data_IF_320674832071
#
_entry.id   IF_320674832071
#
_cell.length_a   1.000
_cell.length_b   1.000
_cell.length_c   1.000
_cell.angle_alpha   90.00
_cell.angle_beta   90.00
_cell.angle_gamma   90.00
#
_symmetry.space_group_name_H-M   'P 1'
#
loop_
_entity.id
_entity.type
_entity.pdbx_description
1 polymer ?
#
# COMPACT_ATOMS: atom_id res chain seq x y z
N UNK A 1 -3.67 -16.53 18.42
CA UNK A 1 -3.35 -14.80 18.41
C UNK A 1 -4.00 -13.89 19.82
N UNK A 2 -3.79 -13.90 20.72
CA UNK A 2 -4.52 -13.08 21.71
C UNK A 2 -3.99 -12.02 21.65
N UNK A 3 -4.78 -10.77 21.86
CA UNK A 3 -4.54 -9.36 21.46
C UNK A 3 -4.70 -8.80 23.73
N UNK A 4 -3.73 -8.04 24.25
CA UNK A 4 -3.46 -7.53 25.12
C UNK A 4 -3.92 -6.01 25.26
N UNK A 5 -5.02 -5.84 26.15
CA UNK A 5 -4.88 -4.42 26.09
C UNK A 5 -4.17 -3.42 27.37
N UNK A 6 -3.61 -4.81 28.46
CA UNK A 6 -2.99 -4.35 29.81
C UNK A 6 -1.27 -4.56 29.85
N UNK A 7 -0.52 -4.08 29.86
CA UNK A 7 0.83 -4.46 29.88
C UNK A 7 0.97 -5.04 31.20
N UNK A 8 0.31 -5.23 32.12
CA UNK A 8 0.25 -6.24 33.40
C UNK A 8 0.20 -7.58 32.83
N UNK A 9 -1.03 -8.05 32.26
CA UNK A 9 -1.42 -9.11 31.36
C UNK A 9 -0.59 -9.96 30.32
N UNK A 10 -0.28 -8.71 29.97
CA UNK A 10 1.36 -9.11 28.85
C UNK A 10 2.45 -9.64 29.22
N UNK A 11 2.97 -9.14 30.11
CA UNK A 11 3.67 -9.36 31.32
C UNK A 11 3.84 -11.00 31.94
N UNK A 12 2.67 -11.12 32.50
CA UNK A 12 2.34 -12.56 32.74
C UNK A 12 2.39 -13.71 31.90
N UNK A 13 1.86 -13.43 30.67
CA UNK A 13 1.62 -14.44 29.48
C UNK A 13 3.33 -14.33 29.03
N UNK A 14 3.67 -13.62 28.91
CA UNK A 14 4.85 -13.53 28.04
C UNK A 14 6.15 -14.91 29.39
N UNK A 15 6.01 -14.54 30.58
CA UNK A 15 6.40 -15.66 31.93
C UNK A 15 5.19 -16.38 31.89
N UNK A 16 4.23 -17.49 31.31
CA UNK A 16 3.64 -18.35 31.01
C UNK A 16 4.16 -19.68 30.13
N UNK A 17 4.85 -20.58 31.40
CA UNK A 17 5.55 -21.84 30.40
C UNK A 17 4.60 -22.58 30.57
N UNK A 18 3.55 -22.80 30.86
CA UNK A 18 2.44 -24.04 30.78
C UNK A 18 1.14 -23.39 30.79
N UNK A 19 0.39 -24.39 29.87
CA UNK A 19 -1.37 -23.61 29.60
C UNK A 19 -2.07 -25.27 29.83
N UNK A 20 -2.82 -25.47 30.85
CA UNK A 20 -3.52 -26.50 30.50
C UNK A 20 -2.55 -27.86 30.67
N UNK A 21 -1.24 -28.05 31.49
CA UNK A 21 -0.55 -29.46 31.45
C UNK A 21 0.48 -29.01 29.90
N UNK A 22 0.24 -28.40 28.95
CA UNK A 22 0.66 -28.19 27.58
C UNK A 22 1.94 -26.74 27.66
N UNK A 23 3.24 -27.77 27.98
CA UNK A 23 4.19 -26.48 27.51
C UNK A 23 4.00 -25.66 26.54
N UNK A 24 4.20 -24.11 26.69
CA UNK A 24 4.34 -23.25 25.98
C UNK A 24 5.45 -22.39 25.72
N UNK A 25 4.98 -21.76 24.71
CA UNK A 25 6.33 -19.93 24.90
C UNK A 25 5.27 -19.31 23.89
N UNK A 26 5.64 -18.04 24.99
CA UNK A 26 4.73 -16.67 24.55
C UNK A 26 5.56 -15.64 23.99
N UNK A 27 5.12 -15.37 22.50
CA UNK A 27 6.12 -14.46 22.23
C UNK A 27 5.36 -13.49 21.56
N UNK A 28 6.24 -11.77 21.84
CA UNK A 28 5.09 -11.12 21.17
C UNK A 28 4.72 -11.02 19.47
N UNK A 29 4.08 -10.63 19.19
CA UNK A 29 3.77 -10.67 17.19
C UNK A 29 4.30 -9.47 16.83
N UNK A 30 5.49 -10.03 16.18
CA UNK A 30 6.65 -9.05 15.41
C UNK A 30 5.71 -8.24 14.18
N UNK A 31 4.61 -8.79 14.04
CA UNK A 31 4.27 -8.17 12.70
C UNK A 31 2.89 -7.40 13.04
N UNK A 32 1.70 -7.69 14.09
CA UNK A 32 0.54 -6.49 14.37
C UNK A 32 1.41 -5.85 15.81
N UNK A 33 1.99 -6.11 16.24
CA UNK A 33 2.22 -4.65 17.12
C UNK A 33 3.86 -3.90 16.54
N UNK A 34 4.52 -3.86 15.14
CA UNK A 34 4.63 -3.03 14.38
C UNK A 34 3.53 -2.18 13.63
N UNK A 35 4.09 -1.08 12.89
CA UNK A 35 3.51 -0.03 11.83
C UNK A 35 4.29 0.57 11.11
N UNK A 36 4.07 1.23 9.60
CA UNK A 36 4.97 1.59 9.11
C UNK A 36 4.56 2.80 8.30
N UNK A 37 4.95 3.71 8.66
CA UNK A 37 5.30 5.55 8.45
C UNK A 37 6.19 5.70 7.70
N UNK A 38 5.62 7.14 6.56
CA UNK A 38 6.41 7.49 5.73
C UNK A 38 6.87 9.07 6.03
N UNK A 39 7.91 9.42 5.86
CA UNK A 39 8.16 10.96 6.30
C UNK A 39 8.88 11.35 4.90
N UNK A 40 8.94 12.65 4.55
CA UNK A 40 9.76 13.57 3.75
C UNK A 40 9.72 14.73 4.18
N UNK A 41 11.41 14.94 3.97
CA UNK A 41 11.37 16.67 4.40
C UNK A 41 12.78 16.59 3.35
N UNK A 42 12.81 17.91 3.38
CA UNK A 42 13.94 18.50 2.15
C UNK A 42 15.39 18.39 3.32
N UNK A 43 15.05 18.47 4.51
CA UNK A 43 16.47 18.48 5.41
C UNK A 43 17.14 17.26 5.83
N UNK A 44 16.12 16.26 5.46
CA UNK A 44 16.61 14.86 5.25
C UNK A 44 17.54 14.26 4.22
N UNK A 45 18.05 14.63 2.77
CA UNK A 45 18.72 14.67 2.07
C UNK A 45 19.66 13.93 2.27
N UNK A 46 20.67 13.94 3.39
CA UNK A 46 22.01 13.47 3.95
C UNK A 46 21.66 12.57 4.98
N UNK A 47 20.29 12.28 6.02
CA UNK A 47 20.05 11.98 6.69
C UNK A 47 20.83 9.69 6.67
N UNK A 48 21.67 9.15 7.52
CA UNK A 48 21.50 7.92 7.58
C UNK A 48 20.01 7.34 8.01
N UNK A 49 20.22 5.85 7.47
CA UNK A 49 19.04 5.19 7.87
C UNK A 49 18.84 4.95 9.57
N UNK A 50 20.72 4.66 10.32
CA UNK A 50 20.65 4.61 11.24
C UNK A 50 20.28 5.56 12.37
N UNK A 51 20.47 7.32 12.03
CA UNK A 51 20.13 8.17 12.78
C UNK A 51 19.07 8.14 12.78
N UNK A 52 17.66 7.94 12.54
CA UNK A 52 16.61 7.73 12.82
C UNK A 52 15.99 6.71 13.70
N UNK A 53 16.59 5.72 13.87
CA UNK A 53 16.90 4.59 15.19
C UNK A 53 17.30 5.07 16.29
N UNK A 54 18.26 6.11 16.19
CA UNK A 54 18.81 6.81 17.23
C UNK A 54 18.53 8.09 17.84
N UNK A 55 17.46 8.64 16.63
CA UNK A 55 16.99 10.03 16.87
C UNK A 55 15.55 10.18 17.26
N UNK A 56 14.58 9.13 17.18
CA UNK A 56 13.08 8.97 17.06
C UNK A 56 13.27 7.54 18.11
N UNK A 57 12.91 7.44 19.75
CA UNK A 57 11.80 6.67 19.97
C UNK A 57 10.83 5.81 19.35
N UNK A 58 11.16 4.35 19.59
CA UNK A 58 9.94 3.55 19.48
C UNK A 58 10.24 3.27 17.44
N UNK A 59 11.25 3.79 16.86
CA UNK A 59 11.57 3.46 15.35
C UNK A 59 12.64 2.05 15.64
N UNK A 60 12.05 1.21 15.49
CA UNK A 60 13.04 -0.26 14.65
C UNK A 60 13.66 -0.19 13.55
N UNK A 61 13.26 0.59 13.16
CA UNK A 61 13.93 0.72 11.23
C UNK A 61 13.68 1.76 10.58
N UNK A 62 14.19 2.03 9.78
CA UNK A 62 14.12 3.19 9.01
C UNK A 62 14.85 2.29 7.40
N UNK A 63 13.89 2.96 6.61
CA UNK A 63 14.72 2.46 4.99
C UNK A 63 14.63 3.48 3.82
N UNK A 64 15.25 4.03 3.55
CA UNK A 64 15.36 5.31 2.41
C UNK A 64 14.63 4.68 1.29
N UNK A 65 13.62 5.53 0.22
CA UNK A 65 12.92 5.49 -0.92
C UNK A 65 13.69 5.59 -1.79
N UNK A 66 14.70 4.94 -2.85
CA UNK A 66 15.40 5.01 -4.07
C UNK A 66 13.97 4.88 -5.15
N UNK A 67 14.28 5.80 -6.27
CA UNK A 67 13.56 5.65 -7.53
C UNK A 67 14.53 5.75 -8.54
N UNK A 68 14.00 4.75 -9.31
CA UNK A 68 14.60 4.69 -10.96
C UNK A 68 14.28 5.66 -11.89
N UNK A 69 15.47 6.58 -12.66
CA UNK A 69 15.08 7.35 -12.76
C UNK A 69 16.04 6.86 -14.60
N UNK A 70 15.57 6.80 -15.58
CA UNK A 70 16.22 6.07 -16.44
C UNK A 70 17.49 4.30 -16.05
N UNK A 71 18.90 4.84 -16.13
CA UNK A 71 19.55 3.79 -15.64
C UNK A 71 20.11 3.90 -14.42
N UNK A 72 20.13 5.12 -13.56
CA UNK A 72 20.22 5.40 -12.65
C UNK A 72 19.64 5.51 -10.96
N UNK A 73 19.71 4.97 -10.49
CA UNK A 73 19.00 4.56 -8.63
C UNK A 73 19.14 5.92 -7.96
N UNK A 74 18.52 7.02 -8.15
CA UNK A 74 18.57 8.21 -7.06
C UNK A 74 17.63 7.73 -6.00
N UNK A 75 18.73 8.26 -4.83
CA UNK A 75 18.13 8.04 -3.37
C UNK A 75 17.30 9.67 -3.40
N UNK A 76 16.16 9.40 -2.63
CA UNK A 76 14.98 10.47 -2.35
C UNK A 76 15.31 10.81 -1.01
N UNK A 77 14.85 11.53 -0.54
CA UNK A 77 14.39 12.37 1.13
C UNK A 77 13.24 11.89 1.56
N UNK A 78 12.51 10.86 1.10
CA UNK A 78 11.31 9.46 1.49
C UNK A 78 12.07 8.94 2.09
N UNK A 79 11.72 8.67 3.88
CA UNK A 79 12.19 7.67 4.50
C UNK A 79 10.64 6.66 4.86
N UNK A 80 10.80 5.12 4.78
CA UNK A 80 9.90 4.39 5.66
C UNK A 80 10.07 4.40 6.61
N UNK A 81 9.95 5.00 7.75
CA UNK A 81 10.10 4.05 9.36
C UNK A 81 9.10 2.90 9.80
N UNK A 82 9.77 1.96 10.73
CA UNK A 82 9.36 1.19 10.98
C UNK A 82 9.31 1.44 12.63
N UNK A 83 7.78 1.17 13.17
CA UNK A 83 7.39 1.95 14.96
C UNK A 83 7.16 0.57 15.71
N UNK A 84 8.15 0.95 17.07
CA UNK A 84 7.43 -0.64 17.73
C UNK A 84 6.19 -0.41 18.05
N UNK A 85 5.12 0.41 17.45
CA UNK A 85 3.45 0.61 18.06
C UNK A 85 2.94 -0.02 16.46
N UNK A 86 1.43 -0.46 16.74
CA UNK A 86 0.63 -1.30 16.02
C UNK A 86 0.01 -0.06 15.24
N UNK A 87 -0.04 1.53 15.27
CA UNK A 87 0.09 2.79 14.67
C UNK A 87 0.95 3.20 14.56
N UNK A 88 1.33 4.64 13.48
CA UNK A 88 2.30 4.75 13.51
C UNK A 88 1.40 6.11 13.97
N UNK A 89 2.64 7.15 15.16
CA UNK A 89 2.57 8.23 15.05
C UNK A 89 1.68 9.41 14.12
N UNK A 90 1.37 10.10 14.19
CA UNK A 90 1.01 11.23 13.37
C UNK A 90 1.96 12.80 12.98
N UNK A 91 2.90 12.77 13.81
CA UNK A 91 4.43 13.58 14.10
C UNK A 91 5.52 12.88 14.72
N UNK A 92 6.45 12.81 14.05
CA UNK A 92 7.85 12.56 15.14
C UNK A 92 8.68 13.69 14.72
N UNK A 93 9.79 13.65 15.90
CA UNK A 93 10.80 14.62 15.85
C UNK A 93 12.10 13.96 15.38
N UNK A 94 12.85 14.04 14.33
CA UNK A 94 13.57 13.72 13.32
C UNK A 94 14.98 14.53 14.00
N UNK A 95 15.64 14.24 15.40
CA UNK A 95 16.51 15.36 15.88
C UNK A 95 15.95 16.49 15.94
N UNK A 96 16.50 17.56 15.81
CA UNK A 96 15.51 18.58 16.27
C UNK A 96 14.15 18.79 15.33
N UNK A 97 14.13 18.12 14.26
CA UNK A 97 13.26 18.66 13.37
C UNK A 97 11.80 18.29 13.16
N UNK A 98 10.83 18.24 13.47
CA UNK A 98 9.26 18.16 13.31
C UNK A 98 8.94 17.54 12.19
N UNK A 99 8.58 16.50 11.93
CA UNK A 99 7.88 16.15 10.98
C UNK A 99 6.74 14.98 10.69
N UNK A 100 6.21 15.42 9.84
CA UNK A 100 4.37 14.42 9.59
C UNK A 100 4.80 13.36 9.10
N UNK A 101 4.57 12.15 9.62
CA UNK A 101 4.65 11.11 9.56
C UNK A 101 3.15 10.62 8.58
N UNK A 102 3.30 10.26 7.69
CA UNK A 102 2.00 9.54 6.82
C UNK A 102 2.11 7.89 6.79
N UNK A 103 0.72 7.37 6.78
CA UNK A 103 1.17 5.98 7.14
C UNK A 103 1.36 5.66 6.05
N UNK A 104 2.33 3.96 6.01
CA UNK A 104 2.45 3.13 4.76
C UNK A 104 2.24 2.73 4.27
N UNK A 105 1.31 2.64 3.48
CA UNK A 105 0.45 1.97 2.24
C UNK A 105 0.65 1.19 1.50
N UNK A 106 0.99 -0.27 1.47
CA UNK A 106 1.63 -0.87 0.46
C UNK A 106 0.28 -1.01 -0.41
N UNK A 107 1.23 -1.24 -1.78
CA UNK A 107 0.32 -1.62 -2.71
C UNK A 107 0.10 -3.43 -2.30
N UNK A 108 -1.22 -4.03 -3.45
CA UNK A 108 -2.01 -5.22 -2.96
C UNK A 108 -1.21 -6.33 -3.49
N UNK A 109 -0.44 -6.84 -2.26
CA UNK A 109 -0.12 -8.35 -2.83
C UNK A 109 -0.78 -9.06 -3.61
N UNK A 110 -0.32 -9.76 -4.95
CA UNK A 110 -0.79 -10.34 -5.87
C UNK A 110 0.14 -11.30 -6.26
N UNK A 111 -0.53 -12.61 -6.58
CA UNK A 111 0.57 -13.35 -6.99
C UNK A 111 0.93 -13.27 -8.16
N UNK A 112 2.61 -13.41 -8.52
CA UNK A 112 2.48 -13.71 -9.66
C UNK A 112 2.46 -14.62 -10.71
N UNK A 113 2.07 -16.00 -10.05
CA UNK A 113 1.57 -17.05 -11.13
C UNK A 113 0.44 -16.96 -10.88
N UNK A 114 -0.69 -16.99 -9.94
CA UNK A 114 -2.25 -16.89 -10.37
C UNK A 114 -3.35 -15.97 -10.54
N UNK A 115 -2.19 -14.15 -10.51
CA UNK A 115 -2.30 -13.30 -10.33
C UNK A 115 -3.64 -12.92 -9.63
N UNK A 116 -4.45 -13.41 -8.62
CA UNK A 116 -5.02 -13.06 -6.94
C UNK A 116 -4.17 -12.72 -6.13
N UNK A 117 -4.63 -11.94 -5.12
CA UNK A 117 -4.49 -10.66 -4.27
C UNK A 117 -4.96 -11.66 -3.14
N UNK A 118 -3.79 -11.23 -1.98
CA UNK A 118 -3.22 -12.01 -0.88
C UNK A 118 -2.80 -13.07 -0.37
N UNK A 119 -1.68 -13.64 -1.42
CA UNK A 119 -0.56 -14.46 -1.41
C UNK A 119 0.48 -14.01 -2.52
N UNK A 120 1.83 -14.61 -1.74
CA UNK A 120 3.23 -14.50 -3.10
C UNK A 120 2.77 -16.16 -3.57
N UNK A 121 4.04 -16.00 -4.84
CA UNK A 121 4.36 -17.09 -5.55
C UNK A 121 4.40 -18.05 -4.80
N UNK A 122 5.07 -18.15 -3.55
CA UNK A 122 5.38 -19.29 -2.83
C UNK A 122 4.34 -20.03 -2.20
N UNK A 123 3.41 -19.48 -1.93
CA UNK A 123 2.54 -19.87 -0.83
C UNK A 123 1.09 -20.12 -2.17
N UNK A 124 1.60 -20.30 -3.34
CA UNK A 124 0.58 -20.36 -4.40
C UNK A 124 0.22 -21.72 -4.66
N UNK A 125 -0.85 -21.91 -4.59
CA UNK A 125 -1.48 -23.87 -4.58
C UNK A 125 -1.25 -24.06 -6.44
N UNK A 126 -1.23 -23.51 -7.22
CA UNK A 126 -1.64 -23.66 -8.59
C UNK A 126 0.00 -23.60 -8.70
N UNK A 127 0.02 -24.59 -9.89
CA UNK A 127 1.43 -25.18 -10.25
C UNK A 127 1.65 -24.50 -11.75
N UNK A 128 0.72 -24.39 -12.81
CA UNK A 128 0.92 -23.58 -13.55
C UNK A 128 0.78 -21.48 -13.43
N UNK A 129 1.58 -20.95 -14.44
CA UNK A 129 1.10 -19.66 -14.26
C UNK A 129 0.32 -19.08 -15.14
N UNK A 130 -0.62 -18.33 -15.04
CA UNK A 130 -1.48 -17.45 -15.50
C UNK A 130 -1.36 -16.49 -16.38
N UNK A 131 -1.25 -16.28 -17.18
CA UNK A 131 -1.21 -14.84 -18.23
C UNK A 131 -1.50 -13.43 -17.51
N UNK A 132 -1.00 -12.71 -16.97
CA UNK A 132 -1.37 -11.36 -16.74
C UNK A 132 -2.49 -11.00 -17.46
N UNK A 133 -2.68 -10.67 -18.86
CA UNK A 133 -3.68 -10.28 -19.72
C UNK A 133 -4.86 -10.77 -19.52
N UNK A 134 -5.05 -12.02 -19.97
CA UNK A 134 -6.22 -13.50 -20.68
C UNK A 134 -6.85 -14.22 -19.36
N UNK A 135 -5.58 -14.37 -18.22
CA UNK A 135 -6.15 -14.45 -17.41
C UNK A 135 -5.63 -16.41 -17.79
N UNK A 136 -5.64 -16.78 -18.77
CA UNK A 136 -5.16 -18.34 -19.04
C UNK A 136 -4.15 -18.63 -18.89
N UNK A 137 -3.82 -20.05 -19.21
CA UNK A 137 -2.46 -20.83 -18.86
C UNK A 137 -1.68 -21.00 -20.49
N UNK A 138 -0.31 -21.22 -20.12
CA UNK A 138 0.65 -22.08 -21.40
C UNK A 138 1.02 -20.61 -22.18
N UNK A 139 0.84 -19.33 -21.55
CA UNK A 139 1.28 -17.95 -22.16
C UNK A 139 1.64 -17.09 -21.81
N UNK A 140 2.93 -16.34 -21.90
CA UNK A 140 3.34 -15.26 -20.91
C UNK A 140 2.70 -13.81 -21.71
N UNK A 141 2.71 -12.77 -20.77
CA UNK A 141 1.33 -11.76 -20.40
C UNK A 141 2.04 -11.02 -21.93
N UNK A 142 3.44 -10.86 -22.57
CA UNK A 142 4.06 -9.67 -23.44
C UNK A 142 3.58 -10.10 -24.81
N UNK A 143 3.62 -12.06 -24.44
CA UNK A 143 3.65 -11.91 -26.04
C UNK A 143 1.51 -12.41 -26.38
N UNK A 144 0.84 -12.19 -25.67
CA UNK A 144 -0.32 -12.15 -25.30
C UNK A 144 -0.93 -11.13 -26.63
N UNK A 145 -1.65 -11.81 -27.23
CA UNK A 145 -2.26 -11.33 -28.06
C UNK A 145 -4.10 -10.79 -27.92
N UNK A 146 -4.42 -12.19 -27.25
CA UNK A 146 -5.70 -12.17 -26.59
C UNK A 146 -6.36 -10.45 -26.02
N UNK A 147 -8.26 -10.46 -26.21
CA UNK A 147 -8.59 -9.32 -25.00
C UNK A 147 -8.01 -10.25 -23.29
N UNK A 148 -7.99 -8.54 -22.99
CA UNK A 148 -7.71 -8.61 -21.67
C UNK A 148 -8.98 -9.05 -20.62
N UNK A 149 -8.69 -10.06 -19.71
CA UNK A 149 -9.54 -10.31 -18.81
C UNK A 149 -9.26 -10.63 -17.14
N UNK A 150 -9.67 -9.90 -16.33
CA UNK A 150 -9.06 -9.47 -15.27
C UNK A 150 -9.33 -10.97 -14.49
N UNK A 151 -8.61 -11.67 -13.81
CA UNK A 151 -9.11 -13.25 -12.86
C UNK A 151 -9.32 -12.58 -11.43
N UNK A 152 -9.52 -11.45 -11.63
CA UNK A 152 -10.33 -10.91 -10.18
C UNK A 152 -11.50 -10.85 -9.90
N UNK A 153 -11.54 -9.58 -11.14
CA UNK A 153 -13.22 -9.10 -11.78
C UNK A 153 -14.05 -9.73 -12.89
N UNK A 154 -13.04 -10.65 -13.11
CA UNK A 154 -13.98 -10.53 -14.97
C UNK A 154 -13.56 -9.58 -16.20
N UNK A 155 -13.48 -8.42 -15.75
CA UNK A 155 -13.92 -7.26 -16.06
C UNK A 155 -12.85 -7.30 -17.67
N UNK A 156 -12.65 -6.26 -18.25
CA UNK A 156 -11.99 -6.19 -19.81
C UNK A 156 -10.67 -5.55 -19.30
N UNK A 157 -10.08 -5.64 -18.70
CA UNK A 157 -8.87 -5.30 -18.15
C UNK A 157 -7.85 -6.46 -17.76
N UNK A 158 -6.23 -5.96 -17.89
CA UNK A 158 -5.48 -6.92 -17.44
C UNK A 158 -5.40 -6.90 -15.84
N UNK A 159 -5.13 -7.95 -15.03
CA UNK A 159 -5.07 -8.38 -13.90
C UNK A 159 -3.97 -7.55 -13.10
N UNK A 160 -3.26 -6.73 -13.79
CA UNK A 160 -2.16 -5.72 -12.97
C UNK A 160 -3.27 -4.35 -13.25
N UNK A 161 -4.19 -4.07 -13.25
CA UNK A 161 -4.81 -2.62 -13.40
C UNK A 161 -5.47 -2.31 -12.28
N UNK A 162 -4.90 -1.12 -11.88
CA UNK A 162 -5.13 -0.29 -10.73
C UNK A 162 -6.55 0.14 -10.91
N UNK A 163 -6.98 0.04 -12.02
CA UNK A 163 -8.74 0.78 -11.86
C UNK A 163 -9.68 -0.08 -11.93
N UNK A 164 -9.20 -1.81 -11.46
CA UNK A 164 -10.05 -3.24 -10.87
C UNK A 164 -10.71 -2.82 -9.72
N UNK A 165 -12.26 -3.08 -9.89
CA UNK A 165 -12.73 -3.03 -8.68
C UNK A 165 -12.31 -3.67 -7.02
N UNK A 166 -11.67 -4.26 -7.71
CA UNK A 166 -11.20 -5.51 -6.80
C UNK A 166 -9.72 -5.33 -6.15
N UNK A 167 -9.09 -4.39 -6.85
CA UNK A 167 -7.62 -3.63 -6.89
C UNK A 167 -8.22 -2.77 -5.37
N UNK A 168 -8.93 -1.63 -6.11
CA UNK A 168 -9.43 -0.69 -4.79
C UNK A 168 -10.43 -1.17 -3.39
N UNK A 169 -11.18 -2.22 -3.70
CA UNK A 169 -11.44 -3.00 -2.44
C UNK A 169 -10.18 -3.74 -1.50
N UNK A 170 -9.14 -3.76 -1.95
CA UNK A 170 -8.02 -4.79 -1.08
C UNK A 170 -7.19 -3.44 -0.86
N UNK A 171 -7.00 -2.44 -1.73
CA UNK A 171 -5.92 -1.31 -1.13
C UNK A 171 -6.74 -0.63 -0.28
N UNK A 172 -8.09 -0.22 -0.15
CA UNK A 172 -8.78 0.50 0.55
C UNK A 172 -8.97 -0.20 2.35
N UNK A 173 -8.82 -2.09 2.57
CA UNK A 173 -8.45 -2.58 3.36
C UNK A 173 -7.11 -1.93 3.62
N UNK A 174 -6.05 -2.37 3.21
CA UNK A 174 -4.51 -2.03 3.30
C UNK A 174 -4.83 -0.73 3.81
N UNK A 175 -5.62 0.22 3.74
CA UNK A 175 -5.34 2.01 3.70
C UNK A 175 -6.04 2.04 5.46
N UNK A 176 -6.92 1.15 5.42
CA UNK A 176 -7.46 1.37 6.47
C UNK A 176 -6.38 0.73 7.92
N UNK A 177 -6.21 -0.68 7.26
CA UNK A 177 -5.05 -1.53 8.26
C UNK A 177 -3.62 -0.43 8.89
N UNK A 178 -3.03 0.51 7.53
CA UNK A 178 -2.17 1.21 7.79
C UNK A 178 -2.44 1.89 8.79
N UNK A 179 -3.48 2.87 9.16
CA UNK A 179 -4.22 3.98 9.58
C UNK A 179 -4.42 3.45 11.17
N UNK A 180 -5.39 2.57 11.37
CA UNK A 180 -5.86 2.34 12.47
C UNK A 180 -5.47 0.66 13.24
N UNK A 181 -4.17 -0.03 12.78
CA UNK A 181 -3.77 -1.28 13.03
C UNK A 181 -4.42 -2.55 12.63
N UNK A 182 -4.32 -3.55 13.36
CA UNK A 182 -4.92 -4.90 13.43
C UNK A 182 -4.50 -5.88 12.55
N UNK A 183 -5.33 -7.07 12.52
CA UNK A 183 -5.65 -7.80 11.18
C UNK A 183 -6.17 -7.55 9.88
N UNK A 184 -5.71 -8.53 8.91
CA UNK A 184 -6.21 -8.09 7.60
C UNK A 184 -8.49 -8.62 7.82
N UNK A 185 -8.30 -9.02 8.69
CA UNK A 185 -9.92 -9.81 8.41
C UNK A 185 -10.53 -8.34 9.45
N UNK A 186 -9.96 -7.91 10.42
CA UNK A 186 -10.25 -6.75 10.84
C UNK A 186 -10.86 -5.52 10.00
N UNK A 187 -9.84 -5.25 9.65
CA UNK A 187 -9.65 -4.36 8.26
C UNK A 187 -10.95 -4.15 7.36
N UNK A 188 -10.94 -5.75 6.83
CA UNK A 188 -11.75 -6.16 6.21
C UNK A 188 -13.41 -5.80 6.43
N UNK A 189 -13.76 -6.28 7.08
CA UNK A 189 -15.08 -5.41 8.20
C UNK A 189 -15.30 -4.42 8.60
N UNK A 190 -14.40 -3.47 8.89
CA UNK A 190 -14.29 -2.19 9.19
C UNK A 190 -14.52 -1.57 7.62
N UNK A 191 -13.96 -2.18 7.13
CA UNK A 191 -14.31 -0.87 5.53
C UNK A 191 -15.69 -1.45 4.80
N UNK A 192 -15.94 -2.81 4.70
CA UNK A 192 -17.37 -3.11 4.59
C UNK A 192 -18.31 -3.04 5.21
N UNK A 193 -18.17 -2.51 6.36
CA UNK A 193 -19.43 -1.10 7.65
C UNK A 193 -19.12 0.39 7.28
N UNK A 194 -18.08 0.44 6.65
CA UNK A 194 -18.27 2.28 6.45
C UNK A 194 -18.34 2.05 4.79
N UNK A 195 -18.65 1.28 3.76
CA UNK A 195 -19.30 1.32 2.60
C UNK A 195 -20.73 1.17 2.96
N UNK A 196 -21.35 0.19 3.79
CA UNK A 196 -22.82 -0.34 4.23
C UNK A 196 -22.91 1.33 4.71
N UNK A 197 -22.32 2.23 5.41
CA UNK A 197 -23.26 3.59 5.82
C UNK A 197 -23.13 4.50 5.06
N UNK A 198 -22.31 4.26 4.03
CA UNK A 198 -22.11 5.60 2.73
C UNK A 198 -23.47 5.15 2.02
N UNK A 199 -23.91 3.80 1.68
CA UNK A 199 -24.76 3.49 0.55
C UNK A 199 -26.08 3.59 1.30
N UNK A 200 -26.49 3.07 2.73
CA UNK A 200 -27.40 4.01 3.13
C UNK A 200 -28.36 4.53 3.21
N UNK A 201 -29.50 4.59 2.33
CA UNK A 201 -30.08 5.69 2.49
C UNK A 201 -30.54 6.35 3.55
N UNK A 202 -30.98 7.72 3.77
CA UNK A 202 -31.14 8.53 4.83
C UNK A 202 -32.40 8.17 5.57
N UNK A 203 -32.51 7.65 6.64
CA UNK A 203 -33.57 7.03 7.17
C UNK A 203 -34.68 8.78 7.73
N UNK A 204 -35.82 8.30 7.25
CA UNK A 204 -36.98 9.35 7.33
C UNK A 204 -36.97 9.98 7.76
N UNK A 205 -36.10 9.94 9.23
CA UNK A 205 -36.23 10.96 10.32
C UNK A 205 -34.82 11.80 10.35
N UNK A 206 -34.29 11.35 9.70
CA UNK A 206 -33.16 12.71 9.06
C UNK A 206 -33.21 13.34 8.20
N UNK A 207 -34.02 12.60 7.19
CA UNK A 207 -34.56 13.80 6.03
C UNK A 207 -35.59 14.85 6.23
N UNK A 208 -36.30 14.64 7.59
CA UNK A 208 -37.57 15.33 8.09
C UNK A 208 -36.61 16.80 9.21
N UNK A 209 -35.37 16.66 9.46
CA UNK A 209 -34.42 17.83 10.32
C UNK A 209 -33.98 18.91 9.38
N UNK A 210 -34.24 18.14 8.12
CA UNK A 210 -33.58 19.38 7.35
C UNK A 210 -35.41 20.50 6.95
N UNK A 211 -35.50 21.56 8.28
CA UNK A 211 -36.49 22.03 7.73
C UNK A 211 -36.93 22.83 6.11
N UNK A 212 -38.09 23.19 6.03
CA UNK A 212 -38.84 23.15 4.85
C UNK A 212 -37.59 24.34 4.35
N UNK A 213 -37.23 23.98 2.87
CA UNK A 213 -36.69 25.06 1.94
C UNK A 213 -38.33 25.72 1.61
N UNK A 214 -37.04 27.14 1.93
CA UNK A 214 -37.99 28.52 1.42
C UNK A 214 -37.98 27.91 -0.23
N UNK A 215 -38.71 28.48 -1.18
CA UNK A 215 -39.47 28.05 -2.02
C UNK A 215 -38.71 29.97 -2.70
N UNK A 216 -37.72 30.46 -2.97
CA UNK A 216 -37.62 31.54 -3.14
C UNK A 216 -38.42 31.49 -4.82
N UNK A 217 -39.59 32.17 -4.74
CA UNK A 217 -40.34 32.23 -6.15
C UNK A 217 -39.07 33.45 -7.00
N UNK A 218 -38.92 33.13 -8.45
CA UNK A 218 -38.06 33.84 -8.96
C UNK A 218 -39.22 34.89 -9.28
N UNK A 219 -38.91 36.27 -9.68
CA UNK A 219 -39.79 37.44 -10.44
C UNK A 219 -39.83 37.36 -12.05
N UNK A 220 -41.23 36.73 -12.78
CA UNK A 220 -41.14 37.23 -14.10
C UNK A 220 -40.81 38.58 -14.33
N UNK A 221 -40.34 38.28 -15.79
CA UNK A 221 -39.82 39.40 -16.61
C UNK A 221 -40.59 39.60 -17.64
N UNK A 222 -41.31 40.32 -17.95
CA UNK A 222 -42.37 40.67 -18.87
C UNK A 222 -41.61 41.10 -20.28
N UNK A 223 -42.49 41.08 -21.50
CA UNK A 223 -41.57 40.72 -22.86
C UNK A 223 -42.42 42.00 -23.75
N UNK A 224 -41.17 42.56 -23.99
CA UNK A 224 -40.74 43.53 -25.49
C UNK A 224 -40.28 42.91 -26.80
N UNK A 225 -40.99 43.43 -27.49
CA UNK A 225 -40.83 42.82 -28.59
C UNK A 225 -39.15 43.53 -29.47
N UNK A 226 -38.78 42.70 -30.17
CA UNK A 226 -38.85 42.26 -32.04
C UNK A 226 -37.72 43.09 -32.47
N UNK A 227 -36.69 42.64 -33.33
CA UNK A 227 -36.64 43.10 -34.70
C UNK A 227 -35.40 42.49 -35.40
N UNK A 228 -36.10 41.74 -36.24
CA UNK A 228 -35.55 40.36 -37.56
C UNK A 228 -34.64 40.56 -38.63
N UNK A 229 -33.34 39.93 -38.64
CA UNK A 229 -32.83 39.63 -39.68
C UNK A 229 -32.42 40.73 -41.04
N UNK A 230 -31.46 40.19 -41.93
CA UNK A 230 -30.94 38.73 -42.36
C UNK A 230 -29.65 38.32 -42.33
N UNK A 231 -29.16 37.01 -42.63
CA UNK A 231 -28.32 36.39 -43.35
C UNK A 231 -27.97 36.60 -44.19
N UNK A 232 -26.07 36.50 -44.96
CA UNK A 232 -25.71 36.25 -45.98
C UNK A 232 -24.73 35.02 -45.82
N UNK A 233 -24.83 33.85 -46.84
CA UNK A 233 -24.18 32.99 -47.02
C UNK A 233 -23.06 33.56 -47.33
N UNK A 234 -21.84 33.08 -47.70
CA UNK A 234 -21.05 32.50 -48.91
C UNK A 234 -19.54 31.61 -48.50
N UNK A 235 -19.47 30.86 -49.58
CA UNK A 235 -18.48 29.39 -49.75
C UNK A 235 -17.01 29.89 -50.35
N UNK A 236 -16.51 29.10 -50.02
CA UNK A 236 -15.39 28.71 -51.44
C UNK A 236 -13.69 28.92 -51.21
N UNK A 237 -12.53 27.76 -51.70
CA UNK A 237 -11.86 27.58 -51.98
C UNK A 237 -10.35 28.05 -50.83
N UNK A 238 -9.32 27.55 -51.40
CA UNK A 238 -8.76 26.79 -52.15
C UNK A 238 -7.33 25.77 -51.29
N UNK A 239 -7.67 24.95 -51.90
CA UNK A 239 -6.63 23.29 -51.72
C UNK A 239 -4.86 24.33 -51.88
N UNK A 240 -3.84 23.76 -51.51
CA UNK A 240 -2.19 23.49 -51.80
C UNK A 240 -2.06 22.44 -51.27
N UNK A 241 -1.68 21.30 -52.14
CA UNK A 241 -0.97 20.04 -51.96
C UNK A 241 0.46 19.85 -51.61
N UNK A 242 1.25 18.99 -50.91
CA UNK A 242 2.63 18.22 -51.15
C UNK A 242 3.06 18.11 -50.40
N UNK A 243 3.01 16.74 -50.41
CA UNK A 243 4.12 15.21 -50.41
C UNK A 243 4.65 15.22 -49.52
N UNK A 244 5.22 13.79 -48.48
CA UNK A 244 6.15 12.95 -48.25
C UNK A 244 7.28 13.10 -48.77
N UNK A 245 8.27 12.20 -47.61
CA UNK A 245 9.18 11.26 -47.67
C UNK A 245 9.36 10.69 -46.33
N UNK A 246 9.49 9.21 -46.91
CA UNK A 246 9.95 8.51 -46.06
C UNK A 246 11.25 8.33 -46.27
N UNK A 247 12.02 8.08 -45.11
CA UNK A 247 13.30 6.73 -45.35
C UNK A 247 13.38 6.38 -44.12
N UNK A 248 14.11 5.14 -44.01
CA UNK A 248 14.17 3.79 -42.92
C UNK A 248 15.42 3.77 -42.91
N UNK A 249 15.66 3.30 -41.79
CA UNK A 249 16.89 2.65 -41.46
C UNK A 249 16.62 1.70 -40.21
N UNK A 250 16.77 0.37 -40.47
CA UNK A 250 16.85 -0.65 -39.60
C UNK A 250 18.30 -0.40 -38.70
N UNK A 251 18.17 -0.52 -37.08
CA UNK A 251 19.04 -0.88 -36.26
C UNK A 251 18.70 -1.68 -34.93
N UNK A 252 18.87 -3.20 -35.44
CA UNK A 252 17.89 -3.83 -34.10
C UNK A 252 19.06 -4.13 -33.18
N UNK A 253 17.47 -3.77 -32.28
CA UNK A 253 17.30 -3.72 -30.98
C UNK A 253 17.04 -5.61 -30.59
N UNK A 254 17.60 -5.88 -30.00
CA UNK A 254 17.86 -7.24 -29.18
C UNK A 254 16.61 -7.30 -27.99
N UNK A 255 16.18 -8.16 -27.92
CA UNK A 255 15.21 -8.09 -26.65
C UNK A 255 15.55 -7.70 -25.01
N UNK A 256 15.11 -6.63 -24.50
CA UNK A 256 15.60 -6.20 -23.27
C UNK A 256 14.59 -7.35 -22.06
N UNK A 257 15.70 -8.04 -21.49
CA UNK A 257 14.87 -8.73 -20.04
C UNK A 257 14.40 -7.89 -19.46
N UNK A 258 13.11 -8.06 -19.39
CA UNK A 258 12.13 -7.49 -17.79
C UNK A 258 12.53 -7.83 -16.43
N UNK A 259 13.46 -6.97 -16.14
CA UNK A 259 14.31 -7.07 -14.67
C UNK A 259 13.54 -7.65 -13.71
N UNK A 260 13.95 -8.94 -13.22
CA UNK A 260 13.33 -9.17 -11.69
C UNK A 260 13.01 -8.25 -10.93
N UNK A 261 11.60 -8.09 -10.36
CA UNK A 261 11.30 -7.05 -9.19
C UNK A 261 11.65 -7.93 -8.07
N UNK A 262 12.68 -7.51 -7.87
CA UNK A 262 13.37 -7.83 -6.34
C UNK A 262 12.53 -8.23 -5.25
N UNK A 263 11.89 -9.64 -4.91
CA UNK A 263 11.70 -9.90 -3.39
C UNK A 263 12.27 -8.87 -2.40
N UNK A 264 11.73 -7.93 -2.11
CA UNK A 264 12.30 -7.67 -0.85
C UNK A 264 12.96 -8.84 0.15
N UNK A 265 14.08 -8.48 0.38
CA UNK A 265 14.58 -10.20 1.34
C UNK A 265 13.47 -10.46 2.20
N UNK A 266 13.11 -11.62 2.73
CA UNK A 266 12.92 -11.82 4.00
C UNK A 266 13.61 -11.95 4.85
N UNK A 267 13.24 -11.05 5.54
CA UNK A 267 14.23 -10.88 7.03
C UNK A 267 14.67 -12.34 7.38
N UNK A 268 15.29 -12.92 7.44
CA UNK A 268 15.78 -14.19 7.95
C UNK A 268 16.15 -13.96 9.20
N UNK A 269 14.45 -14.42 10.34
CA UNK A 269 14.39 -14.20 11.57
C UNK A 269 15.47 -15.18 12.31
N UNK A 270 16.54 -16.55 11.53
CA UNK A 270 17.34 -17.29 12.33
C UNK A 270 18.46 -16.36 12.16
N UNK A 271 18.87 -15.06 12.08
CA UNK A 271 20.24 -14.07 12.60
C UNK A 271 20.40 -13.39 13.38
N UNK A 272 19.21 -13.34 14.20
CA UNK A 272 19.19 -12.35 15.67
C UNK A 272 19.90 -13.21 17.25
N UNK A 273 19.40 -14.41 16.68
CA UNK A 273 20.01 -15.09 18.25
C UNK A 273 21.39 -15.05 18.26
N UNK A 274 22.58 -14.48 17.33
CA UNK A 274 23.57 -14.38 17.10
C UNK A 274 24.35 -12.92 18.01
N UNK A 275 23.22 -11.91 18.16
CA UNK A 275 23.97 -10.80 18.79
C UNK A 275 24.05 -10.76 20.47
N UNK A 276 22.89 -11.67 21.27
CA UNK A 276 22.86 -11.92 22.42
C UNK A 276 23.89 -12.81 23.42
N UNK A 277 24.36 -13.12 22.74
CA UNK A 277 25.58 -14.14 23.37
C UNK A 277 26.62 -13.24 24.16
N UNK A 278 26.84 -13.27 25.70
CA UNK A 278 27.74 -12.69 26.56
C UNK A 278 28.32 -13.81 26.84
N UNK A 279 29.86 -13.89 26.98
CA UNK A 279 30.29 -15.31 27.20
C UNK A 279 29.96 -15.18 29.25
N UNK A 280 29.79 -16.56 29.92
CA UNK A 280 29.52 -17.15 30.76
C UNK A 280 31.08 -16.96 31.68
N UNK A 281 31.09 -15.83 32.28
CA UNK A 281 31.93 -15.66 33.10
C UNK A 281 31.71 -16.67 34.52
N UNK A 282 32.86 -17.55 34.18
CA UNK A 282 32.35 -18.39 35.90
C UNK A 282 32.90 -17.48 37.21
N UNK A 283 31.91 -17.42 37.47
CA UNK A 283 32.42 -16.62 39.30
C UNK A 283 32.35 -18.29 39.95
N UNK A 284 33.48 -18.69 40.27
CA UNK A 284 34.04 -20.06 41.32
C UNK A 284 33.45 -18.74 42.44
N UNK A 285 32.74 -19.28 43.79
CA UNK A 285 33.00 -19.15 45.01
C UNK A 285 33.31 -20.24 45.56
N UNK A 286 34.44 -20.56 46.42
CA UNK A 286 34.93 -21.31 47.08
C UNK A 286 34.24 -21.74 48.22
N UNK A 287 34.77 -22.90 48.63
CA UNK A 287 34.92 -23.37 49.89
C UNK A 287 35.98 -23.56 50.57
N UNK A 288 36.53 -23.53 51.57
CA UNK A 288 37.70 -24.09 52.09
C UNK A 288 37.26 -25.20 53.23
N UNK A 289 38.17 -26.00 53.87
CA UNK A 289 38.82 -26.72 54.83
C UNK A 289 37.04 -27.31 55.72
N UNK A 290 37.85 -28.64 55.91
CA UNK A 290 36.97 -29.32 56.81
C UNK A 290 36.57 -31.28 56.60
#
# INVERSE_FOLDING_TARGET
>A
MLEVERTSDEEKLIGMKELGGLKVKVTRDSYLNTSRGVINHRDLRGSREEEFVEWIPGVISARRIEIKRGEERIKTNTYVLTFDSPTPPSEVKAGYLPVKVRPYVPTPMRCFRCHRFGRGRDRCRMKEELCVRCGETGRRGDECKRNPRCVNCKGEHPASSKSCPKYMEEQAILRYRAQNGGTFGQARAAVIVEVAKEVRPKLYAQAVRGGPIRKVTAPVPTPKKSEIAPLALNSATRRTDYSKNKNKSEETRKPQTCGRYGADPEVDLESIDSIWSLPKNSCRAGRRTG
#
